data_IF_754781260586
#
_entry.id   IF_754781260586
#
_cell.length_a   1.000
_cell.length_b   1.000
_cell.length_c   1.000
_cell.angle_alpha   90.00
_cell.angle_beta   90.00
_cell.angle_gamma   90.00
#
_symmetry.space_group_name_H-M   'P 1'
#
loop_
_entity.id
_entity.type
_entity.pdbx_description
1 polymer ?
#
# COMPACT_ATOMS: atom_id res chain seq x y z
N UNK A 1 -17.96 20.21 17.71
CA UNK A 1 -18.23 21.26 18.51
C UNK A 1 -19.25 21.80 19.65
N UNK A 2 -20.48 21.45 19.11
CA UNK A 2 -21.43 21.63 20.51
C UNK A 2 -21.35 20.35 21.14
N UNK A 3 -21.52 19.19 20.85
CA UNK A 3 -21.81 18.22 21.37
C UNK A 3 -20.59 18.00 22.69
N UNK A 4 -19.15 18.18 22.13
CA UNK A 4 -18.00 18.19 22.98
C UNK A 4 -18.14 19.34 23.54
N UNK A 5 -18.88 20.57 23.87
CA UNK A 5 -18.93 21.84 24.98
C UNK A 5 -19.80 21.33 25.81
N UNK A 6 -20.76 20.40 25.48
CA UNK A 6 -22.31 20.19 26.12
C UNK A 6 -21.47 19.28 27.14
N UNK A 7 -20.64 17.55 26.40
CA UNK A 7 -20.50 17.28 27.47
C UNK A 7 -18.92 17.59 28.87
N UNK A 8 -18.32 18.41 27.84
CA UNK A 8 -17.31 19.24 28.98
C UNK A 8 -17.96 19.95 29.56
N UNK A 9 -19.14 20.43 29.86
CA UNK A 9 -19.73 21.60 30.92
C UNK A 9 -20.24 20.15 32.14
N UNK A 10 -20.79 18.99 32.15
CA UNK A 10 -20.74 18.15 32.90
C UNK A 10 -19.71 17.37 33.76
N UNK A 11 -18.62 17.41 33.28
CA UNK A 11 -17.65 16.66 33.91
C UNK A 11 -16.69 17.86 34.60
N UNK A 12 -16.34 16.89 35.85
CA UNK A 12 -15.20 17.49 36.68
C UNK A 12 -14.13 17.86 35.90
N UNK A 13 -13.24 16.61 35.14
CA UNK A 13 -12.07 17.56 34.61
C UNK A 13 -12.45 17.05 33.07
N UNK A 14 -11.88 17.13 32.12
CA UNK A 14 -11.80 16.89 30.90
C UNK A 14 -10.22 17.14 29.87
N UNK A 15 -9.82 16.20 29.46
CA UNK A 15 -8.69 16.40 28.57
C UNK A 15 -9.05 16.45 26.85
N UNK A 16 -8.44 17.23 26.41
CA UNK A 16 -8.85 17.15 24.88
C UNK A 16 -7.25 17.15 23.80
N UNK A 17 -7.48 15.74 23.67
CA UNK A 17 -5.79 15.47 22.69
C UNK A 17 -6.44 15.49 21.05
N UNK A 18 -5.25 16.19 20.07
CA UNK A 18 -5.11 16.50 18.93
C UNK A 18 -4.73 17.30 18.38
N UNK A 19 -4.35 17.11 17.25
CA UNK A 19 -3.28 17.81 15.99
C UNK A 19 -3.85 18.56 15.11
N UNK A 20 -4.02 19.80 15.39
CA UNK A 20 -4.48 20.81 14.55
C UNK A 20 -4.30 20.80 12.65
N UNK A 21 -2.62 21.09 13.03
CA UNK A 21 -2.07 20.26 11.62
C UNK A 21 -2.65 19.10 11.22
N UNK A 22 -3.33 18.17 11.15
CA UNK A 22 -4.09 17.19 10.62
C UNK A 22 -5.60 17.55 10.61
N UNK A 23 -5.98 18.59 10.28
CA UNK A 23 -6.93 18.86 10.43
C UNK A 23 -7.18 19.17 8.45
N UNK A 24 -7.83 18.07 7.71
CA UNK A 24 -8.08 17.86 6.64
C UNK A 24 -9.50 17.21 6.17
N UNK A 25 -10.36 17.16 6.90
CA UNK A 25 -11.66 17.03 6.62
C UNK A 25 -12.45 18.12 6.94
N UNK A 26 -12.13 19.48 6.48
CA UNK A 26 -12.65 20.59 6.35
C UNK A 26 -14.16 20.67 5.57
N UNK A 27 -14.18 20.49 4.64
CA UNK A 27 -15.21 19.67 3.69
C UNK A 27 -16.56 19.13 4.76
N UNK A 28 -16.14 18.35 5.27
CA UNK A 28 -17.05 17.55 6.14
C UNK A 28 -17.35 18.15 7.53
N UNK A 29 -16.81 19.41 7.87
CA UNK A 29 -16.83 20.75 8.67
C UNK A 29 -15.99 20.48 10.01
N UNK A 30 -14.88 20.13 9.16
CA UNK A 30 -14.04 20.24 10.67
C UNK A 30 -13.55 21.54 10.58
N UNK A 31 -13.40 22.29 11.90
CA UNK A 31 -12.85 23.91 11.95
C UNK A 31 -11.63 23.80 12.19
N UNK A 32 -10.67 23.50 11.32
CA UNK A 32 -9.16 24.13 11.45
C UNK A 32 -9.17 25.32 12.41
N UNK A 33 -9.69 26.38 12.28
CA UNK A 33 -9.76 27.61 13.04
C UNK A 33 -9.87 27.71 14.51
N UNK A 34 -10.77 26.63 14.80
CA UNK A 34 -10.78 26.50 15.95
C UNK A 34 -10.29 25.70 16.73
N UNK A 35 -9.80 24.73 16.53
CA UNK A 35 -8.60 24.01 16.25
C UNK A 35 -7.45 24.73 17.08
N UNK A 36 -7.18 25.31 16.18
CA UNK A 36 -5.45 26.17 16.09
C UNK A 36 -5.53 27.30 17.48
N UNK A 37 -6.76 28.06 17.62
CA UNK A 37 -7.43 28.77 18.51
C UNK A 37 -7.66 27.89 20.08
N UNK A 38 -7.49 26.91 20.03
CA UNK A 38 -7.47 25.63 21.58
C UNK A 38 -6.40 25.11 21.28
N UNK A 39 -5.27 25.25 20.41
CA UNK A 39 -3.59 24.46 20.73
C UNK A 39 -2.95 26.08 21.18
N UNK A 40 -3.41 27.15 21.42
CA UNK A 40 -2.47 28.53 21.30
C UNK A 40 -2.06 28.73 22.78
N UNK A 41 -2.34 27.91 23.95
CA UNK A 41 -2.32 27.44 25.29
C UNK A 41 -2.48 26.28 25.66
N UNK A 42 -2.31 25.30 24.95
CA UNK A 42 -2.25 24.10 25.07
C UNK A 42 -0.81 23.26 25.43
N UNK A 43 -0.75 22.72 26.01
CA UNK A 43 0.36 22.12 26.50
C UNK A 43 0.97 21.02 24.88
N UNK A 44 2.06 21.22 24.82
CA UNK A 44 2.56 20.48 23.08
C UNK A 44 3.02 19.32 23.37
N UNK A 45 2.56 17.78 23.02
CA UNK A 45 3.20 17.00 23.09
C UNK A 45 4.76 16.71 22.09
N UNK A 46 5.84 17.22 22.77
CA UNK A 46 6.86 17.59 21.78
C UNK A 46 7.83 16.47 21.32
N UNK A 47 7.59 15.56 22.13
CA UNK A 47 8.44 13.65 21.56
C UNK A 47 7.83 13.29 19.94
N UNK A 48 8.15 13.00 19.06
CA UNK A 48 7.52 12.11 18.13
C UNK A 48 7.90 10.99 18.01
N UNK A 49 7.36 10.22 18.02
CA UNK A 49 7.44 8.66 17.98
C UNK A 49 7.92 7.92 16.94
N UNK A 50 7.24 8.58 15.67
CA UNK A 50 7.57 8.43 14.18
C UNK A 50 8.63 8.93 13.23
N UNK A 51 8.33 10.04 13.33
CA UNK A 51 9.00 10.58 12.26
C UNK A 51 10.47 10.86 12.15
N UNK A 52 11.10 10.20 11.55
CA UNK A 52 12.78 9.98 11.38
C UNK A 52 13.41 11.62 11.38
N UNK A 53 14.57 12.05 11.36
CA UNK A 53 14.72 13.50 11.04
C UNK A 53 14.63 14.43 9.86
N UNK A 54 14.41 13.67 8.91
CA UNK A 54 14.17 14.25 7.75
C UNK A 54 12.93 14.56 7.26
N UNK A 55 12.19 13.48 7.73
CA UNK A 55 10.86 13.66 7.67
C UNK A 55 10.17 14.67 8.28
N UNK A 56 10.68 15.09 9.74
CA UNK A 56 10.08 15.64 10.38
C UNK A 56 10.45 17.09 10.35
N UNK A 57 11.79 17.03 9.73
CA UNK A 57 12.43 18.44 9.23
C UNK A 57 11.30 18.77 7.78
N UNK A 58 11.15 18.07 7.06
CA UNK A 58 10.19 18.52 5.51
C UNK A 58 8.88 18.90 6.27
N UNK A 59 8.26 18.42 7.25
CA UNK A 59 6.69 18.45 8.20
C UNK A 59 6.81 19.17 8.16
N UNK A 60 7.56 19.99 9.50
CA UNK A 60 8.28 21.40 9.87
C UNK A 60 8.22 22.71 9.31
N UNK A 61 8.63 22.78 7.76
CA UNK A 61 8.94 23.27 7.07
C UNK A 61 7.54 23.43 6.08
N UNK A 62 6.80 22.36 5.72
CA UNK A 62 5.78 22.72 5.01
C UNK A 62 4.50 23.22 5.83
N UNK A 63 4.97 23.08 7.24
CA UNK A 63 3.33 23.61 8.27
C UNK A 63 3.87 25.07 8.47
N UNK A 64 5.43 25.89 8.51
CA UNK A 64 6.31 26.77 8.78
C UNK A 64 4.87 28.57 8.61
N UNK A 65 4.01 28.31 7.46
CA UNK A 65 3.36 29.35 7.07
C UNK A 65 1.96 29.78 7.99
N UNK A 66 1.63 28.31 8.37
CA UNK A 66 0.34 27.67 9.16
C UNK A 66 0.49 28.45 10.47
N UNK A 67 1.99 27.98 10.79
CA UNK A 67 2.33 28.35 12.45
C UNK A 67 2.78 29.82 12.97
N UNK A 68 2.93 30.43 11.58
CA UNK A 68 3.33 31.80 11.61
C UNK A 68 1.74 32.50 11.78
N UNK A 69 0.97 32.54 10.41
CA UNK A 69 0.16 32.95 10.48
C UNK A 69 -0.99 32.87 11.77
N UNK A 70 -1.14 31.55 12.60
CA UNK A 70 -1.66 31.79 13.83
C UNK A 70 -0.69 31.69 14.64
N UNK A 71 0.31 32.57 14.81
CA UNK A 71 1.48 33.43 15.85
C UNK A 71 2.11 32.25 17.20
N UNK A 72 2.18 30.75 16.67
CA UNK A 72 2.76 30.15 17.29
C UNK A 72 3.85 29.12 16.63
N UNK A 73 4.78 28.45 17.56
CA UNK A 73 5.82 27.70 16.92
C UNK A 73 5.31 26.27 17.83
N UNK A 74 5.40 25.54 16.88
CA UNK A 74 5.25 23.88 17.62
C UNK A 74 6.86 23.19 17.72
N UNK A 75 6.89 23.28 18.83
CA UNK A 75 7.85 21.78 19.45
C UNK A 75 7.87 20.27 18.97
N UNK A 76 8.44 19.84 17.69
CA UNK A 76 8.19 18.59 17.48
C UNK A 76 9.92 17.71 17.34
N UNK A 77 10.36 17.54 18.21
CA UNK A 77 11.50 16.54 18.01
C UNK A 77 11.46 15.11 17.38
N UNK A 78 12.24 15.20 16.91
CA UNK A 78 11.82 13.50 15.54
C UNK A 78 12.26 12.32 16.44
N UNK A 79 12.32 11.43 16.14
CA UNK A 79 12.87 10.21 16.57
C UNK A 79 14.26 10.01 15.98
N UNK A 80 15.40 9.49 16.74
CA UNK A 80 16.71 9.17 16.22
C UNK A 80 17.35 9.13 14.89
N UNK A 81 16.07 8.54 14.27
CA UNK A 81 16.27 7.70 12.82
C UNK A 81 16.81 8.65 11.82
N UNK A 82 17.57 8.65 10.73
CA UNK A 82 17.92 9.34 9.91
C UNK A 82 17.63 8.45 8.54
N UNK A 83 16.76 9.46 7.75
CA UNK A 83 16.32 8.83 6.36
C UNK A 83 16.85 10.39 4.94
N UNK A 84 16.56 9.66 3.61
CA UNK A 84 16.76 10.72 2.82
C UNK A 84 15.22 11.11 2.03
N UNK A 85 16.00 12.08 1.55
CA UNK A 85 14.12 13.00 0.77
C UNK A 85 14.60 12.71 -0.50
N UNK A 86 14.09 11.48 -1.97
CA UNK A 86 14.01 11.77 -3.05
C UNK A 86 13.03 12.55 -3.85
N UNK A 87 13.33 13.03 -5.44
CA UNK A 87 12.54 13.96 -5.42
C UNK A 87 12.46 13.16 -6.93
N UNK A 88 10.89 12.66 -7.12
CA UNK A 88 10.73 12.05 -8.83
C UNK A 88 10.30 13.11 -9.88
N UNK A 89 10.24 13.26 -10.75
CA UNK A 89 9.61 14.17 -11.94
C UNK A 89 8.29 13.43 -12.09
N UNK A 90 8.30 12.04 -12.26
CA UNK A 90 7.28 11.17 -12.63
C UNK A 90 7.57 9.74 -12.16
N UNK A 91 6.51 8.76 -11.69
CA UNK A 91 6.50 7.23 -11.54
C UNK A 91 6.89 7.04 -12.75
N UNK A 92 7.05 7.79 -14.36
CA UNK A 92 7.53 6.93 -15.56
C UNK A 92 9.04 7.19 -15.73
N UNK A 93 9.83 8.17 -15.27
CA UNK A 93 11.24 8.53 -15.59
C UNK A 93 12.44 7.90 -14.62
N UNK A 94 12.82 7.16 -15.36
CA UNK A 94 14.11 6.70 -15.14
C UNK A 94 14.89 7.55 -14.62
N UNK A 95 15.23 7.58 -13.14
CA UNK A 95 16.65 8.33 -12.25
C UNK A 95 16.93 7.74 -11.68
N UNK A 96 18.10 7.71 -10.97
CA UNK A 96 18.81 7.78 -9.41
C UNK A 96 17.82 7.34 -8.24
N UNK A 97 16.88 8.49 -8.27
CA UNK A 97 15.77 8.39 -7.31
C UNK A 97 15.20 7.25 -7.34
N UNK A 98 14.67 7.09 -8.34
CA UNK A 98 13.51 5.78 -9.02
C UNK A 98 14.16 4.59 -8.48
N UNK A 99 15.62 4.55 -9.18
CA UNK A 99 16.42 3.12 -8.91
C UNK A 99 16.80 2.99 -7.33
N UNK A 100 16.46 3.78 -6.89
CA UNK A 100 16.69 3.91 -4.97
C UNK A 100 15.80 3.68 -4.63
N UNK A 101 13.95 3.88 -4.82
CA UNK A 101 12.90 3.30 -4.81
C UNK A 101 12.80 1.88 -4.91
N UNK A 102 13.16 1.98 -5.78
CA UNK A 102 12.96 0.25 -6.57
C UNK A 102 13.75 -0.34 -6.05
N UNK A 103 15.22 -0.63 -5.53
CA UNK A 103 16.31 -0.85 -5.26
C UNK A 103 15.84 -1.64 -3.49
N UNK A 104 15.08 -0.38 -2.83
CA UNK A 104 14.97 -0.17 -2.00
C UNK A 104 13.44 -1.11 -1.32
N UNK A 105 12.29 -0.78 -2.12
CA UNK A 105 11.21 -2.22 -2.43
C UNK A 105 11.32 -3.22 -2.31
N UNK A 106 12.92 -3.64 -3.38
CA UNK A 106 13.13 -5.41 -3.47
C UNK A 106 13.85 -5.96 -2.35
N UNK A 107 14.66 -4.87 -2.02
CA UNK A 107 16.08 -5.76 -1.05
C UNK A 107 15.43 -5.20 0.70
N UNK A 108 14.74 -4.85 0.78
CA UNK A 108 14.36 -4.72 1.97
C UNK A 108 12.82 -5.36 2.44
N UNK A 109 13.00 -5.28 3.90
CA UNK A 109 11.50 -5.86 4.59
C UNK A 109 10.57 -4.74 4.68
N UNK A 110 10.99 -3.38 4.40
CA UNK A 110 9.93 -2.40 5.07
C UNK A 110 9.16 -2.09 4.19
N UNK A 111 7.66 -1.29 5.14
CA UNK A 111 6.75 -0.65 4.36
C UNK A 111 6.89 0.33 3.29
N UNK A 112 5.97 0.36 2.33
CA UNK A 112 5.90 1.56 1.88
C UNK A 112 4.06 1.54 1.60
N UNK A 113 4.03 3.46 1.19
CA UNK A 113 3.15 3.78 1.42
C UNK A 113 3.16 4.51 0.03
N UNK A 114 2.28 4.16 -1.18
CA UNK A 114 2.09 5.66 -2.19
C UNK A 114 0.49 6.56 -2.08
N UNK A 115 0.75 7.29 -1.41
CA UNK A 115 0.18 8.47 -1.00
C UNK A 115 -0.28 9.54 -2.37
N UNK A 116 -1.65 9.65 -2.63
CA UNK A 116 -1.90 11.01 -3.85
C UNK A 116 -3.46 11.48 -3.59
N UNK A 117 -3.69 12.40 -4.60
CA UNK A 117 -4.83 13.09 -4.38
C UNK A 117 -5.14 13.39 -5.58
N UNK A 118 -6.33 12.30 -5.81
CA UNK A 118 -7.17 12.42 -7.19
C UNK A 118 -6.75 11.25 -7.51
N UNK A 119 -8.35 11.25 -8.22
CA UNK A 119 -8.64 9.59 -8.95
C UNK A 119 -7.51 9.23 -10.32
N UNK A 120 -6.95 10.21 -11.32
CA UNK A 120 -5.97 9.96 -11.99
C UNK A 120 -4.53 9.46 -11.29
N UNK A 121 -4.28 9.44 -10.02
CA UNK A 121 -2.94 9.54 -9.49
C UNK A 121 -3.00 7.99 -9.53
N UNK A 122 -4.40 7.06 -8.83
CA UNK A 122 -4.85 5.99 -8.44
C UNK A 122 -4.42 5.37 -9.78
N UNK A 123 -4.83 5.25 -10.80
CA UNK A 123 -4.32 4.27 -12.23
C UNK A 123 -2.83 4.70 -12.12
N UNK A 124 -2.21 5.73 -11.95
CA UNK A 124 -0.97 5.98 -12.53
C UNK A 124 -0.27 5.20 -11.47
N UNK A 125 -0.48 4.76 -10.24
CA UNK A 125 0.18 4.04 -9.62
C UNK A 125 -0.10 2.71 -9.38
N UNK A 126 -1.32 2.21 -9.89
CA UNK A 126 -1.44 0.68 -9.79
C UNK A 126 -0.34 0.29 -11.13
N UNK A 127 -0.43 1.50 -12.16
CA UNK A 127 0.05 1.01 -13.59
C UNK A 127 1.56 1.29 -13.51
N UNK A 128 2.53 1.47 -12.63
CA UNK A 128 3.68 1.76 -11.78
C UNK A 128 3.75 0.30 -11.58
N UNK A 129 3.03 0.18 -10.45
CA UNK A 129 3.42 -1.72 -9.93
C UNK A 129 2.79 -2.52 -11.01
N UNK A 130 2.13 -2.19 -11.71
CA UNK A 130 1.87 -3.64 -12.67
C UNK A 130 3.24 -3.03 -13.46
N UNK A 131 3.85 -2.63 -14.47
CA UNK A 131 5.06 -2.60 -14.80
C UNK A 131 6.09 -2.95 -14.06
N UNK A 132 6.58 -2.24 -12.94
CA UNK A 132 7.63 -2.99 -12.10
C UNK A 132 7.56 -4.22 -11.48
N UNK A 133 6.51 -4.96 -11.61
CA UNK A 133 5.97 -6.49 -10.87
C UNK A 133 6.34 -6.27 -9.43
N UNK A 134 5.72 -5.28 -8.84
CA UNK A 134 5.70 -4.95 -7.43
C UNK A 134 4.33 -5.04 -6.95
N UNK A 135 4.07 -6.08 -6.30
CA UNK A 135 3.09 -6.66 -5.34
C UNK A 135 2.41 -5.75 -4.33
N UNK A 136 1.18 -5.48 -5.05
CA UNK A 136 0.45 -3.96 -3.97
C UNK A 136 -0.98 -4.41 -3.40
N UNK A 137 -1.30 -3.40 -2.45
CA UNK A 137 -2.74 -3.44 -2.18
C UNK A 137 -3.39 -2.04 -1.98
N UNK A 138 -4.39 -2.04 -2.20
CA UNK A 138 -4.98 -0.41 -1.33
C UNK A 138 -5.41 -0.58 0.28
N UNK A 139 -4.76 0.43 0.88
CA UNK A 139 -5.29 0.21 2.13
C UNK A 139 -6.27 -0.46 2.71
N UNK A 140 -6.60 -1.09 3.84
CA UNK A 140 -7.98 -2.29 4.23
C UNK A 140 -8.10 -3.10 2.99
N UNK A 141 -7.44 -3.24 2.18
CA UNK A 141 -7.82 -4.58 1.37
C UNK A 141 -6.43 -5.27 0.88
N UNK A 142 -7.24 -6.16 0.35
CA UNK A 142 -6.26 -7.65 0.13
C UNK A 142 -5.26 -7.80 -1.06
N UNK A 143 -4.38 -8.02 -1.42
CA UNK A 143 -3.44 -7.98 -2.64
C UNK A 143 -4.26 -7.88 -3.71
N UNK A 144 -3.80 -7.44 -4.62
CA UNK A 144 -4.08 -6.56 -6.03
C UNK A 144 -4.38 -7.91 -7.01
N UNK A 145 -3.31 -8.80 -6.98
CA UNK A 145 -3.54 -10.38 -7.15
C UNK A 145 -3.46 -11.01 -6.06
N UNK A 146 -4.57 -12.33 -5.63
CA UNK A 146 -4.48 -13.07 -4.85
C UNK A 146 -3.60 -13.93 -4.56
N UNK A 147 -2.40 -13.72 -3.23
CA UNK A 147 -1.30 -14.78 -3.07
C UNK A 147 -1.57 -16.21 -3.19
N UNK A 148 -2.84 -16.50 -2.98
CA UNK A 148 -2.97 -18.27 -3.93
C UNK A 148 -2.82 -18.09 -5.39
N UNK A 149 -3.22 -16.95 -6.06
CA UNK A 149 -2.72 -17.04 -7.55
C UNK A 149 -1.71 -17.68 -7.68
N UNK A 150 -0.62 -16.72 -7.63
CA UNK A 150 0.49 -16.23 -7.47
C UNK A 150 1.27 -17.61 -6.84
N UNK A 151 1.41 -18.08 -6.03
CA UNK A 151 1.37 -19.10 -5.67
C UNK A 151 1.14 -20.72 -6.33
N UNK A 152 0.29 -20.71 -6.84
CA UNK A 152 -0.71 -21.23 -7.74
C UNK A 152 0.99 -21.57 -9.11
N UNK A 153 1.08 -20.35 -9.71
CA UNK A 153 1.94 -20.25 -10.97
C UNK A 153 3.25 -20.40 -10.48
N UNK A 154 3.53 -20.63 -8.98
CA UNK A 154 4.85 -20.51 -8.71
C UNK A 154 5.22 -22.49 -8.91
N UNK A 155 4.00 -22.75 -7.85
CA UNK A 155 4.25 -24.19 -7.70
C UNK A 155 3.44 -25.37 -8.76
N UNK A 156 3.13 -24.72 -9.41
CA UNK A 156 2.28 -25.93 -10.24
C UNK A 156 3.58 -26.59 -11.22
N UNK A 157 4.59 -25.98 -11.67
CA UNK A 157 6.04 -26.49 -12.66
C UNK A 157 6.65 -27.52 -11.50
N UNK A 158 6.72 -27.36 -10.12
CA UNK A 158 7.78 -28.29 -9.55
C UNK A 158 6.76 -29.17 -8.75
N UNK A 159 5.08 -29.17 -8.95
CA UNK A 159 4.14 -30.30 -8.61
C UNK A 159 4.25 -30.99 -10.05
N UNK A 160 4.09 -30.77 -11.05
CA UNK A 160 4.39 -31.76 -12.65
C UNK A 160 5.90 -32.37 -12.66
N UNK A 161 6.77 -31.59 -11.99
CA UNK A 161 7.91 -32.71 -11.73
C UNK A 161 8.07 -33.67 -10.62
N UNK A 162 7.17 -34.21 -9.90
CA UNK A 162 6.47 -34.69 -8.92
C UNK A 162 6.99 -34.04 -7.22
N UNK A 163 7.69 -32.99 -7.40
CA UNK A 163 7.67 -32.28 -6.05
C UNK A 163 5.81 -31.89 -5.25
N UNK A 164 6.22 -32.75 -3.99
CA UNK A 164 4.76 -32.76 -3.55
C UNK A 164 4.24 -31.49 -2.76
N UNK A 165 3.02 -31.36 -2.83
CA UNK A 165 2.19 -30.25 -2.26
C UNK A 165 0.98 -30.82 -1.23
N UNK A 166 0.78 -29.35 0.14
CA UNK A 166 -0.11 -29.79 0.98
C UNK A 166 -0.88 -30.01 0.80
N UNK A 167 -2.28 -30.58 0.89
CA UNK A 167 -3.59 -30.55 1.19
C UNK A 167 -4.30 -29.04 0.63
N UNK A 168 -3.50 -28.28 1.95
CA UNK A 168 -3.99 -26.36 1.38
C UNK A 168 -3.60 -26.16 0.34
N UNK A 169 -2.49 -26.25 -0.35
CA UNK A 169 -1.81 -25.78 -1.77
C UNK A 169 -2.70 -26.88 -2.99
N UNK A 170 -3.40 -27.49 -3.08
CA UNK A 170 -4.14 -28.26 -3.53
C UNK A 170 -5.62 -27.79 -3.49
N UNK A 171 -5.76 -27.62 -2.67
CA UNK A 171 -7.21 -26.94 -2.29
C UNK A 171 -6.88 -25.42 -3.49
N UNK A 172 -6.21 -24.78 -2.93
CA UNK A 172 -6.00 -23.38 -3.29
C UNK A 172 -5.95 -23.38 -4.52
N UNK A 173 -4.85 -24.58 -5.35
CA UNK A 173 -5.01 -24.74 -6.87
C UNK A 173 -6.55 -24.85 -7.44
N UNK A 174 -7.52 -26.17 -6.94
CA UNK A 174 -8.38 -26.24 -7.27
C UNK A 174 -9.38 -24.42 -7.49
N UNK A 175 -9.47 -23.82 -6.80
CA UNK A 175 -10.27 -22.86 -7.23
C UNK A 175 -9.93 -22.01 -8.39
N UNK A 176 -8.40 -22.36 -9.10
CA UNK A 176 -7.93 -21.61 -10.36
C UNK A 176 -7.88 -22.31 -11.43
N UNK A 177 -7.84 -23.78 -11.07
CA UNK A 177 -7.31 -24.72 -12.55
C UNK A 177 -9.03 -25.11 -12.63
N UNK A 178 -9.14 -25.47 -14.17
CA UNK A 178 -10.13 -25.61 -14.96
C UNK A 178 -10.16 -27.27 -15.39
N UNK A 179 -11.22 -27.75 -16.24
CA UNK A 179 -11.50 -29.11 -16.61
C UNK A 179 -10.70 -29.16 -17.61
N UNK A 180 -9.65 -28.31 -18.09
CA UNK A 180 -8.41 -28.87 -18.63
C UNK A 180 -7.50 -29.84 -17.90
N UNK A 181 -7.61 -29.57 -16.84
CA UNK A 181 -6.41 -30.79 -16.12
C UNK A 181 -7.62 -31.30 -15.09
N UNK A 182 -8.69 -31.00 -14.07
CA UNK A 182 -9.38 -31.39 -13.37
C UNK A 182 -10.59 -32.75 -14.65
N UNK A 183 -10.46 -33.48 -13.67
CA UNK A 183 -11.32 -34.64 -14.24
C UNK A 183 -13.01 -34.23 -13.39
N UNK A 184 -13.79 -34.37 -14.39
CA UNK A 184 -15.31 -34.21 -14.38
C UNK A 184 -15.85 -34.32 -12.87
N UNK A 185 -16.46 -33.47 -12.24
CA UNK A 185 -17.12 -34.01 -11.01
C UNK A 185 -16.29 -33.79 -9.77
N UNK A 186 -15.38 -33.63 -10.13
CA UNK A 186 -14.26 -33.37 -8.32
C UNK A 186 -14.48 -32.11 -8.31
N UNK A 187 -15.35 -31.48 -7.53
CA UNK A 187 -14.91 -29.78 -6.56
C UNK A 187 -14.27 -30.05 -5.46
N UNK A 188 -13.71 -29.15 -5.07
CA UNK A 188 -12.82 -29.12 -3.78
C UNK A 188 -13.64 -29.66 -2.73
N UNK A 189 -15.13 -29.73 -2.39
CA UNK A 189 -15.71 -30.55 -1.11
C UNK A 189 -15.19 -31.77 -1.33
N UNK A 190 -14.49 -32.38 -2.70
CA UNK A 190 -14.37 -33.99 -2.81
C UNK A 190 -12.84 -34.22 -1.62
N UNK A 191 -12.74 -32.86 -1.20
CA UNK A 191 -11.13 -33.17 -0.30
C UNK A 191 -11.56 -32.72 1.20
N UNK A 192 -12.80 -32.68 1.76
CA UNK A 192 -13.37 -32.68 2.95
C UNK A 192 -12.71 -33.70 3.75
N UNK A 193 -12.67 -34.98 3.36
CA UNK A 193 -12.18 -36.11 4.24
C UNK A 193 -10.70 -36.82 4.32
N UNK A 194 -9.83 -35.81 3.20
CA UNK A 194 -8.53 -35.82 3.28
C UNK A 194 -7.73 -35.80 4.35
N UNK A 195 -7.04 -36.41 4.53
CA UNK A 195 -5.65 -36.69 6.25
C UNK A 195 -5.08 -35.08 5.69
N UNK A 196 -5.16 -34.22 6.16
CA UNK A 196 -3.74 -33.01 6.32
C UNK A 196 -2.50 -33.96 6.01
N UNK A 197 -1.84 -33.82 4.63
CA UNK A 197 -0.24 -34.05 4.41
C UNK A 197 0.31 -33.88 3.41
N UNK A 198 0.98 -34.18 2.62
CA UNK A 198 1.26 -33.76 1.10
C UNK A 198 0.85 -34.80 0.45
N UNK A 199 0.63 -34.22 -0.98
CA UNK A 199 0.29 -35.32 -2.04
C UNK A 199 1.23 -34.48 -3.80
N UNK A 200 1.55 -35.74 -4.34
CA UNK A 200 2.20 -35.89 -5.64
C UNK A 200 1.05 -35.55 -6.33
N UNK A 201 1.51 -35.28 -7.77
CA UNK A 201 0.79 -35.48 -8.66
C UNK A 201 0.07 -36.85 -9.12
N UNK A 202 1.01 -37.57 -9.45
CA UNK A 202 0.86 -39.12 -9.66
C UNK A 202 -0.06 -39.31 -8.87
N UNK A 203 -0.19 -38.74 -7.68
CA UNK A 203 -1.30 -39.75 -6.56
C UNK A 203 -2.50 -38.90 -7.07
N UNK A 204 -2.81 -37.68 -7.22
CA UNK A 204 -3.47 -37.15 -7.84
C UNK A 204 -4.68 -37.79 -8.94
N UNK A 205 -3.57 -38.37 -10.48
CA UNK A 205 -3.87 -38.92 -11.33
C UNK A 205 -4.51 -40.32 -11.24
N UNK A 206 -3.45 -40.91 -10.10
CA UNK A 206 -4.18 -42.26 -9.92
C UNK A 206 -5.52 -42.41 -9.69
N UNK A 207 -6.11 -41.36 -8.52
CA UNK A 207 -6.97 -41.07 -7.93
C UNK A 207 -7.99 -40.81 -8.49
N UNK A 208 -7.64 -40.34 -9.90
CA UNK A 208 -8.65 -39.84 -10.66
C UNK A 208 -9.29 -38.39 -10.58
N UNK A 209 -8.03 -37.60 -9.68
CA UNK A 209 -8.83 -36.06 -9.26
C UNK A 209 -8.47 -35.15 -10.50
N UNK A 210 -6.98 -35.70 -10.95
CA UNK A 210 -6.19 -35.23 -12.08
C UNK A 210 -6.59 -35.84 -13.59
N UNK A 211 -6.69 -35.60 -14.65
CA UNK A 211 -6.58 -35.79 -15.80
C UNK A 211 -5.16 -36.81 -16.26
N UNK A 212 -4.82 -38.05 -16.84
CA UNK A 212 -3.16 -38.26 -17.11
C UNK A 212 -2.62 -37.37 -17.88
N UNK A 213 -3.06 -36.32 -18.57
CA UNK A 213 -2.20 -35.41 -19.30
C UNK A 213 -1.79 -34.19 -18.25
N UNK A 214 -2.13 -33.66 -16.84
CA UNK A 214 -2.01 -32.61 -16.16
C UNK A 214 -0.58 -32.55 -16.21
N UNK A 215 0.17 -33.66 -16.07
CA UNK A 215 1.48 -33.39 -15.55
C UNK A 215 2.11 -32.62 -16.74
N UNK A 216 2.28 -32.77 -17.91
CA UNK A 216 2.99 -32.62 -19.08
C UNK A 216 2.59 -30.96 -19.20
N UNK A 217 1.22 -30.67 -18.86
CA UNK A 217 1.13 -29.24 -19.72
C UNK A 217 1.81 -28.23 -17.43
N UNK A 218 3.05 -27.78 -17.70
CA UNK A 218 3.75 -27.13 -17.33
C UNK A 218 3.64 -25.65 -16.70
N UNK A 219 2.84 -25.07 -17.84
CA UNK A 219 2.71 -23.68 -17.65
C UNK A 219 1.11 -23.81 -17.09
N UNK A 220 1.04 -23.15 -15.74
CA UNK A 220 -0.15 -22.63 -15.27
C UNK A 220 -1.10 -22.01 -15.36
N UNK A 221 -0.75 -20.74 -16.84
CA UNK A 221 -1.84 -20.47 -17.30
C UNK A 221 -2.35 -20.93 -18.29
N UNK A 222 -1.95 -21.82 -18.81
CA UNK A 222 -2.98 -22.73 -19.95
C UNK A 222 -3.77 -23.64 -19.09
N UNK A 223 -3.86 -23.99 -17.91
CA UNK A 223 -4.41 -24.57 -17.24
C UNK A 223 -5.87 -24.16 -16.54
N UNK A 224 -5.42 -22.84 -16.36
CA UNK A 224 -6.25 -21.88 -15.47
C UNK A 224 -8.00 -21.96 -16.10
N UNK A 225 -8.73 -21.36 -15.24
CA UNK A 225 -9.94 -20.99 -16.00
C UNK A 225 -9.90 -19.34 -15.78
N UNK A 226 -10.16 -18.78 -17.25
CA UNK A 226 -10.25 -17.93 -17.40
C UNK A 226 -11.54 -17.20 -16.76
N UNK A 227 -11.56 -16.11 -16.02
CA UNK A 227 -12.42 -15.66 -15.59
C UNK A 227 -12.31 -13.67 -16.19
N UNK A 228 -13.32 -13.44 -17.10
CA UNK A 228 -13.44 -11.66 -17.68
C UNK A 228 -13.12 -11.82 -19.03
N UNK A 229 -12.50 -10.52 -19.11
CA UNK A 229 -11.83 -10.68 -21.21
C UNK A 229 -10.80 -11.06 -21.10
N UNK A 230 -10.54 -11.75 -22.47
CA UNK A 230 -9.10 -12.57 -22.54
C UNK A 230 -8.13 -10.99 -22.41
N UNK A 231 -8.07 -10.07 -23.08
CA UNK A 231 -6.83 -8.98 -22.52
C UNK A 231 -6.75 -8.58 -21.31
N UNK A 232 -7.69 -8.06 -20.17
CA UNK A 232 -7.32 -8.50 -18.79
C UNK A 232 -6.38 -9.17 -18.11
N UNK A 233 -6.93 -10.68 -18.53
CA UNK A 233 -6.59 -11.91 -18.25
C UNK A 233 -4.86 -12.01 -18.73
N UNK A 234 -4.45 -11.77 -20.24
CA UNK A 234 -3.14 -11.75 -20.59
C UNK A 234 -2.09 -10.59 -19.77
N UNK A 235 -3.00 -9.26 -19.34
CA UNK A 235 -2.66 -8.73 -18.49
C UNK A 235 -1.60 -9.09 -17.55
N UNK A 236 -3.21 -9.49 -16.39
CA UNK A 236 -2.76 -10.31 -15.27
C UNK A 236 -1.89 -11.06 -14.92
N UNK A 237 -1.54 -12.21 -16.39
CA UNK A 237 -0.38 -13.19 -16.53
C UNK A 237 0.99 -12.33 -16.25
N UNK A 238 0.77 -11.27 -17.41
CA UNK A 238 1.88 -11.05 -17.33
C UNK A 238 2.50 -10.15 -16.18
N UNK A 239 1.62 -9.59 -15.28
CA UNK A 239 2.08 -8.63 -14.13
C UNK A 239 2.44 -10.22 -13.21
N UNK A 240 1.44 -11.31 -13.08
CA UNK A 240 2.27 -12.07 -12.19
C UNK A 240 3.49 -12.94 -12.18
N UNK A 241 3.83 -12.95 -13.77
CA UNK A 241 5.09 -13.85 -14.25
C UNK A 241 6.24 -12.38 -13.64
N UNK A 242 6.11 -11.29 -13.90
CA UNK A 242 6.96 -10.29 -13.48
C UNK A 242 6.90 -10.26 -11.63
N UNK A 243 5.91 -10.61 -10.77
CA UNK A 243 6.13 -10.56 -9.65
C UNK A 243 6.71 -12.01 -9.43
N UNK A 244 6.64 -13.01 -9.95
CA UNK A 244 7.86 -14.58 -9.84
C UNK A 244 8.83 -14.13 -9.98
N UNK A 245 9.94 -13.57 -10.99
CA UNK A 245 10.59 -13.09 -11.84
C UNK A 245 11.28 -12.69 -10.60
N UNK A 246 10.86 -11.47 -10.26
CA UNK A 246 11.14 -10.46 -8.97
C UNK A 246 11.64 -11.06 -7.18
N UNK A 247 10.81 -12.58 -7.24
CA UNK A 247 10.96 -13.47 -5.95
C UNK A 247 9.73 -12.87 -5.19
N UNK A 248 8.85 -14.07 -5.40
CA UNK A 248 7.70 -13.64 -4.70
C UNK A 248 7.70 -13.83 -3.22
N UNK A 249 7.15 -13.05 -2.33
CA UNK A 249 7.11 -13.16 -0.98
C UNK A 249 5.44 -13.65 -0.30
N UNK A 250 5.48 -14.89 0.33
CA UNK A 250 4.22 -15.38 1.21
C UNK A 250 3.63 -15.01 1.98
N UNK A 251 4.36 -13.65 2.66
CA UNK A 251 4.56 -12.91 3.68
C UNK A 251 3.09 -11.59 3.24
N UNK A 252 3.04 -10.49 4.46
CA UNK A 252 2.11 -9.51 4.05
C UNK A 252 2.70 -9.00 3.15
N UNK A 253 1.57 -8.00 2.49
CA UNK A 253 2.07 -7.30 1.33
C UNK A 253 2.84 -5.93 1.52
N UNK A 254 3.79 -5.63 1.36
CA UNK A 254 4.36 -4.45 1.98
C UNK A 254 4.29 -3.16 1.02
N UNK A 255 3.63 -3.26 0.33
CA UNK A 255 3.46 -1.89 -0.33
C UNK A 255 2.08 -1.47 -0.96
N UNK A 256 1.78 -0.42 -0.04
CA UNK A 256 0.46 -0.08 -0.33
C UNK A 256 -0.05 1.13 -0.50
N UNK A 257 -1.46 1.91 -1.62
CA UNK A 257 -1.94 2.62 -1.67
C UNK A 257 -2.84 3.03 -0.93
N UNK A 258 -3.23 4.35 -1.41
CA UNK A 258 -4.20 5.16 -1.24
C UNK A 258 -4.58 6.54 -1.06
N UNK A 259 -5.44 7.34 -1.25
CA UNK A 259 -5.43 8.64 -1.13
C UNK A 259 -5.19 9.38 0.35
N UNK A 260 -4.25 10.30 0.40
CA UNK A 260 -3.95 10.90 1.60
C UNK A 260 -5.51 10.94 2.66
N UNK A 261 -6.41 11.20 2.26
CA UNK A 261 -7.40 11.28 3.40
C UNK A 261 -8.00 9.64 3.94
N UNK A 262 -7.50 8.69 3.31
CA UNK A 262 -7.50 7.26 4.07
C UNK A 262 -6.15 7.00 4.77
N UNK A 263 -5.30 7.46 4.83
CA UNK A 263 -3.99 7.39 5.45
C UNK A 263 -3.74 7.95 6.55
N UNK A 264 -4.99 8.95 6.91
CA UNK A 264 -4.37 9.15 8.83
C UNK A 264 -5.00 8.38 9.68
N UNK A 265 -3.81 8.27 10.75
CA UNK A 265 -3.56 7.99 11.56
C UNK A 265 -2.39 6.70 11.06
N UNK A 266 -2.66 5.79 9.52
CA UNK A 266 -1.64 4.91 9.72
C UNK A 266 0.08 5.29 9.70
N UNK A 267 1.13 4.09 9.83
CA UNK A 267 2.40 4.28 10.07
C UNK A 267 2.99 3.30 9.15
N UNK A 268 4.15 3.84 8.32
CA UNK A 268 4.87 3.22 7.20
C UNK A 268 5.85 3.04 7.35
N UNK A 269 7.72 2.35 7.45
CA UNK A 269 8.21 2.86 7.14
C UNK A 269 9.00 4.14 5.68
N UNK A 270 8.67 3.70 4.79
CA UNK A 270 8.66 4.80 3.57
C UNK A 270 7.37 5.09 3.51
N UNK A 271 7.76 6.22 2.81
CA UNK A 271 6.46 7.24 1.83
C UNK A 271 6.69 7.48 0.21
N UNK A 272 5.75 7.67 -0.52
CA UNK A 272 6.05 8.20 -1.49
C UNK A 272 4.67 8.99 -1.67
N UNK A 273 5.33 10.48 -2.50
CA UNK A 273 4.05 11.44 -1.76
C UNK A 273 3.72 11.71 -3.17
N UNK A 274 3.00 11.88 -3.81
CA UNK A 274 2.38 11.85 -5.45
C UNK A 274 1.57 13.23 -5.06
N UNK A 275 2.25 14.14 -5.94
CA UNK A 275 1.80 16.06 -5.90
C UNK A 275 1.73 16.45 -7.64
N UNK A 276 1.46 15.64 -8.19
CA UNK A 276 1.25 15.77 -9.76
C UNK A 276 -0.59 16.37 -9.86
N UNK A 277 -0.99 15.91 -9.16
CA UNK A 277 -2.69 16.32 -9.21
C UNK A 277 -2.99 17.23 -8.13
N UNK A 278 -3.44 18.95 -8.40
CA UNK A 278 -3.22 19.77 -7.38
C UNK A 278 -5.11 19.74 -7.45
N UNK A 279 -5.66 20.08 -6.50
CA UNK A 279 -6.92 20.52 -6.77
C UNK A 279 -7.11 22.24 -6.59
N UNK A 280 -7.68 22.84 -7.06
CA UNK A 280 -8.15 23.99 -6.38
C UNK A 280 -8.65 24.25 -4.91
N UNK A 281 -7.61 24.19 -3.86
CA UNK A 281 -7.97 24.55 -2.42
C UNK A 281 -7.36 25.17 -1.96
N UNK A 282 -7.78 25.89 -0.89
CA UNK A 282 -6.95 26.91 -0.05
C UNK A 282 -5.85 26.32 0.05
N UNK A 283 -4.74 26.91 0.10
CA UNK A 283 -3.05 27.21 1.08
C UNK A 283 -2.99 26.18 1.81
N UNK A 284 -3.59 26.98 3.29
CA UNK A 284 -3.46 26.01 4.62
C UNK A 284 -3.89 24.48 4.03
N UNK A 285 -5.28 24.28 3.56
CA UNK A 285 -6.03 22.89 3.28
C UNK A 285 -4.36 21.76 2.45
N UNK A 286 -3.81 22.70 1.30
CA UNK A 286 -2.79 21.95 0.42
C UNK A 286 -1.68 21.51 1.82
N UNK A 287 -1.28 22.73 2.56
CA UNK A 287 -0.03 22.35 3.45
C UNK A 287 -0.10 21.17 4.79
N UNK A 288 -1.79 21.24 4.98
CA UNK A 288 -2.52 20.47 6.05
C UNK A 288 -2.32 18.81 5.40
N UNK A 289 -2.76 18.21 3.94
CA UNK A 289 -2.61 17.80 3.18
C UNK A 289 -1.10 16.95 3.01
N UNK A 290 -0.03 17.86 2.62
CA UNK A 290 1.18 17.48 2.32
C UNK A 290 1.67 16.63 3.49
N UNK A 291 1.25 17.66 4.69
CA UNK A 291 2.13 16.98 6.20
C UNK A 291 1.01 15.79 6.75
N UNK A 292 0.19 15.36 6.41
CA UNK A 292 -0.45 14.19 6.12
C UNK A 292 0.03 12.96 5.49
N UNK A 293 0.45 13.44 4.82
CA UNK A 293 0.92 12.60 3.36
C UNK A 293 2.76 11.92 4.17
N UNK A 294 3.63 12.99 4.62
CA UNK A 294 4.75 12.91 4.80
C UNK A 294 4.77 12.26 6.35
N UNK A 295 3.88 12.56 6.82
CA UNK A 295 3.99 12.31 8.41
C UNK A 295 3.47 11.32 8.30
N UNK A 296 3.60 10.16 7.47
CA UNK A 296 2.86 8.65 7.29
C UNK A 296 4.19 7.88 7.40
N UNK A 297 5.40 8.34 6.99
CA UNK A 297 7.05 7.59 6.97
C UNK A 297 7.43 7.76 8.33
N UNK A 298 8.58 6.63 8.48
CA UNK A 298 9.34 6.55 9.65
C UNK A 298 10.68 7.25 8.93
N UNK A 299 11.13 6.49 8.03
CA UNK A 299 12.54 6.62 7.32
C UNK A 299 12.44 7.62 5.91
N UNK A 300 12.59 7.16 4.81
CA UNK A 300 12.64 7.41 3.54
C UNK A 300 11.64 8.45 2.84
N UNK A 301 11.38 9.07 2.48
CA UNK A 301 10.11 9.87 1.42
C UNK A 301 10.70 10.58 0.50
N UNK A 302 9.33 10.17 -0.56
CA UNK A 302 10.20 10.59 -2.13
C UNK A 302 9.06 11.38 -2.35
N UNK A 303 9.09 12.26 -3.04
CA UNK A 303 8.14 13.38 -3.93
C UNK A 303 8.01 13.10 -4.91
N UNK A 304 6.92 12.64 -5.63
CA UNK A 304 6.63 12.95 -6.84
C UNK A 304 5.55 13.70 -7.32
N UNK A 305 6.35 14.67 -8.43
CA UNK A 305 5.83 16.06 -9.02
C UNK A 305 6.13 16.31 -10.46
N UNK A 306 6.23 17.08 -11.51
CA UNK A 306 6.45 17.71 -12.39
C UNK A 306 7.02 19.26 -12.01
N UNK A 307 8.40 18.60 -12.89
CA UNK A 307 9.01 20.09 -12.86
C UNK A 307 8.39 21.58 -13.30
N UNK A 308 8.32 22.41 -12.40
CA UNK A 308 7.94 23.84 -12.27
C UNK A 308 6.22 23.79 -11.35
N UNK A 309 5.51 22.70 -10.80
CA UNK A 309 5.11 22.61 -10.22
C UNK A 309 5.32 22.52 -8.22
N UNK A 310 6.56 22.38 -7.99
CA UNK A 310 7.55 22.12 -7.26
C UNK A 310 7.56 23.85 -6.46
N UNK A 311 6.90 24.71 -6.37
CA UNK A 311 7.40 25.59 -5.12
C UNK A 311 6.55 24.85 -4.15
N UNK A 312 7.06 23.93 -3.15
CA UNK A 312 6.63 23.81 -1.86
C UNK A 312 6.43 25.34 -1.09
N UNK A 313 6.14 26.44 -1.45
CA UNK A 313 6.51 27.63 -0.36
C UNK A 313 7.86 27.90 -0.23
N UNK A 314 9.21 27.46 -1.12
CA UNK A 314 10.49 27.25 -0.31
C UNK A 314 11.27 28.13 -1.56
N UNK A 315 10.83 29.30 -1.83
CA UNK A 315 12.18 30.32 -2.42
C UNK A 315 12.99 30.53 -0.88
#
# INVERSE_FOLDING_TARGET
RKALDKMATKAKEYYFVGDADQTIFEFAGSDADYYHRLSRNAEQLEQGHRCGVTINSLCKRIMRPIWNYYGYERVWKPTGFVGDHYYLPSLQTNCSAMEALLDKIQNTNETFLFTYRGTPSDSWVKNFFKREGIEFAHVGNNAHVPKKEIRCHKLWPEFCRGKPMSLKQIKDFWDYAGSKVIVRGKGKETFEDWIDREYTIDYLINKKFLKSTASEERDFSLIRVQKGKKEDYEKRLIYIKKILNKGFNDGDVRVKYANIHTVKGLTFDNVVVDLTMTRPEDYFTQLRLKYVAYSRGKFDCWTVASQGKYTLGVR
#
